data_IF_703353202112
#
_entry.id   IF_703353202112
#
_cell.length_a   1.000
_cell.length_b   1.000
_cell.length_c   1.000
_cell.angle_alpha   90.00
_cell.angle_beta   90.00
_cell.angle_gamma   90.00
#
_symmetry.space_group_name_H-M   'P 1'
#
loop_
_entity.id
_entity.type
_entity.pdbx_description
1 polymer ?
#
# COMPACT_ATOMS: atom_id res chain seq x y z
N UNK A 1 -25.28 48.32 -6.18
CA UNK A 1 -24.66 47.37 -6.86
C UNK A 1 -24.29 46.53 -6.36
N UNK A 2 -24.72 44.96 -6.58
CA UNK A 2 -23.93 44.12 -5.35
C UNK A 2 -23.00 43.03 -6.13
N UNK A 3 -21.70 43.94 -5.58
CA UNK A 3 -20.54 42.91 -6.18
C UNK A 3 -20.61 41.50 -6.26
N UNK A 4 -20.74 40.31 -7.29
CA UNK A 4 -20.79 38.91 -7.05
C UNK A 4 -19.21 38.80 -6.80
N UNK A 5 -18.82 38.26 -5.64
CA UNK A 5 -17.10 38.15 -5.62
C UNK A 5 -17.39 36.75 -6.36
N UNK A 6 -16.78 36.93 -7.62
CA UNK A 6 -15.94 35.48 -8.69
C UNK A 6 -15.50 34.82 -7.65
N UNK A 7 -16.20 33.74 -6.81
CA UNK A 7 -15.51 32.20 -6.33
C UNK A 7 -14.53 31.94 -7.53
N UNK A 8 -13.03 32.34 -7.44
CA UNK A 8 -11.90 31.36 -8.10
C UNK A 8 -12.10 30.51 -7.59
N UNK A 9 -12.50 29.18 -7.58
CA UNK A 9 -12.50 28.11 -7.79
C UNK A 9 -10.96 27.65 -7.12
N UNK A 10 -10.26 27.69 -6.21
CA UNK A 10 -8.59 27.57 -5.97
C UNK A 10 -8.25 26.25 -6.54
N UNK A 11 -7.00 26.08 -7.40
CA UNK A 11 -6.80 25.31 -7.98
C UNK A 11 -6.69 24.53 -7.03
N UNK A 12 -6.90 23.30 -7.58
CA UNK A 12 -7.10 22.40 -6.42
C UNK A 12 -5.83 22.00 -5.03
N UNK A 13 -5.16 22.57 -3.92
CA UNK A 13 -4.36 22.14 -3.63
C UNK A 13 -3.50 20.97 -3.43
N UNK A 14 -2.18 20.80 -3.75
CA UNK A 14 -1.09 19.54 -3.84
C UNK A 14 -1.54 18.40 -2.93
N UNK A 15 -1.99 18.95 -1.51
CA UNK A 15 -2.61 18.12 -0.40
C UNK A 15 -4.37 17.54 -0.64
N UNK A 16 -5.28 18.37 -1.54
CA UNK A 16 -6.03 17.92 -1.39
C UNK A 16 -6.28 17.05 -2.86
N UNK A 17 -5.18 17.45 -3.78
CA UNK A 17 -5.23 16.08 -4.77
C UNK A 17 -4.82 14.93 -4.08
N UNK A 18 -3.87 14.79 -3.58
CA UNK A 18 -3.48 13.68 -2.92
C UNK A 18 -4.32 13.13 -1.98
N UNK A 19 -5.53 13.75 -1.31
CA UNK A 19 -6.42 12.99 -0.30
C UNK A 19 -7.51 12.42 -1.26
N UNK A 20 -7.90 13.29 -2.76
CA UNK A 20 -8.81 12.94 -3.52
C UNK A 20 -7.96 11.32 -4.09
N UNK A 21 -6.98 11.48 -4.72
CA UNK A 21 -6.13 10.21 -5.01
C UNK A 21 -6.18 9.25 -4.21
N UNK A 22 -5.78 9.17 -2.92
CA UNK A 22 -5.95 8.47 -1.69
C UNK A 22 -7.53 7.71 -1.22
N UNK A 23 -8.52 8.55 -1.58
CA UNK A 23 -9.65 8.18 -1.66
C UNK A 23 -10.24 7.29 -2.98
N UNK A 24 -9.96 7.87 -3.75
CA UNK A 24 -10.22 6.87 -4.88
C UNK A 24 -9.35 5.28 -5.03
N UNK A 25 -8.32 5.45 -4.55
CA UNK A 25 -7.09 4.40 -4.54
C UNK A 25 -8.22 3.52 -3.82
N UNK A 26 -8.30 3.93 -2.01
CA UNK A 26 -8.94 3.06 -1.31
C UNK A 26 -10.05 2.41 -1.70
N UNK A 27 -11.20 3.22 -2.64
CA UNK A 27 -12.23 2.80 -3.16
C UNK A 27 -11.88 2.05 -4.05
N UNK A 28 -10.85 1.66 -5.29
CA UNK A 28 -10.82 1.13 -6.14
C UNK A 28 -10.21 0.05 -5.16
N UNK A 29 -9.29 -0.35 -4.57
CA UNK A 29 -8.68 -1.34 -3.73
C UNK A 29 -9.96 -2.11 -3.16
N UNK A 30 -10.58 -1.48 -2.36
CA UNK A 30 -11.59 -2.38 -1.73
C UNK A 30 -12.42 -2.71 -2.64
N UNK A 31 -13.08 -2.31 -3.83
CA UNK A 31 -14.09 -2.68 -4.74
C UNK A 31 -13.26 -3.75 -5.53
N UNK A 32 -12.36 -4.35 -5.53
CA UNK A 32 -11.17 -5.39 -6.08
C UNK A 32 -11.37 -6.49 -5.04
N UNK A 33 -11.43 -6.40 -3.68
CA UNK A 33 -10.93 -6.93 -2.96
C UNK A 33 -12.70 -7.44 -2.55
N UNK A 34 -13.69 -6.53 -2.94
CA UNK A 34 -14.84 -7.14 -2.23
C UNK A 34 -14.81 -8.39 -3.46
N UNK A 35 -14.89 -7.86 -4.81
CA UNK A 35 -15.09 -9.04 -6.15
C UNK A 35 -14.38 -10.16 -5.97
N UNK A 36 -13.59 -10.28 -5.32
CA UNK A 36 -12.34 -11.09 -5.30
C UNK A 36 -12.94 -12.19 -4.05
N UNK A 37 -13.41 -11.19 -3.16
CA UNK A 37 -13.39 -12.21 -1.77
C UNK A 37 -15.34 -12.14 -1.79
N UNK A 38 -16.20 -12.15 -2.67
CA UNK A 38 -17.53 -12.05 -2.74
C UNK A 38 -18.14 -11.52 -1.61
N UNK A 39 -17.40 -10.73 -0.91
CA UNK A 39 -17.79 -10.33 0.68
C UNK A 39 -17.40 -8.33 0.51
N UNK A 40 -19.02 -7.83 0.68
CA UNK A 40 -18.95 -6.57 0.36
C UNK A 40 -18.90 -5.94 1.76
N UNK A 41 -18.36 -6.18 2.69
CA UNK A 41 -17.87 -6.33 4.38
C UNK A 41 -16.74 -6.01 4.17
N UNK A 42 -15.92 -6.85 3.50
CA UNK A 42 -14.33 -7.17 3.32
C UNK A 42 -13.55 -5.31 3.19
N UNK A 43 -12.46 -5.21 4.61
CA UNK A 43 -12.00 -4.48 4.72
C UNK A 43 -10.22 -4.45 4.53
N UNK A 44 -9.57 -3.42 3.99
CA UNK A 44 -8.39 -3.77 3.52
C UNK A 44 -7.16 -3.39 4.72
N UNK A 45 -6.77 -4.37 5.30
CA UNK A 45 -5.83 -3.85 6.42
C UNK A 45 -4.37 -3.78 5.58
N UNK A 46 -3.51 -2.75 5.89
CA UNK A 46 -2.62 -2.09 5.15
C UNK A 46 -1.44 -3.04 6.33
N UNK A 47 -1.23 -3.09 8.19
CA UNK A 47 -0.10 -3.23 8.33
C UNK A 47 0.13 -4.44 8.37
N UNK A 48 1.07 -5.34 8.14
CA UNK A 48 1.68 -6.44 7.94
C UNK A 48 1.01 -7.62 8.53
N UNK A 49 1.10 -7.52 10.30
CA UNK A 49 0.45 -8.71 10.86
C UNK A 49 -1.02 -8.47 10.52
N UNK A 50 -1.80 -7.69 10.52
CA UNK A 50 -3.11 -7.69 10.15
C UNK A 50 -3.40 -7.76 8.83
N UNK A 51 -2.50 -7.23 7.94
CA UNK A 51 -2.96 -8.38 6.62
C UNK A 51 -3.47 -9.68 6.38
N UNK A 52 -1.52 -9.98 6.90
CA UNK A 52 -1.39 -11.39 7.19
C UNK A 52 -2.95 -12.79 7.46
N UNK A 53 -3.14 -11.79 9.22
CA UNK A 53 -4.64 -12.55 9.83
C UNK A 53 -5.55 -11.76 9.28
N UNK A 54 -6.08 -10.62 8.49
CA UNK A 54 -7.15 -10.54 8.46
C UNK A 54 -7.72 -10.29 6.88
N UNK A 55 -6.84 -10.38 6.20
CA UNK A 55 -7.01 -10.12 4.42
C UNK A 55 -6.99 -11.77 4.06
N UNK A 56 -5.50 -11.86 4.42
CA UNK A 56 -4.75 -13.29 3.67
C UNK A 56 -5.63 -14.41 4.69
N UNK A 57 -5.31 -14.41 5.91
CA UNK A 57 -5.69 -15.96 6.58
C UNK A 57 -7.35 -15.72 6.56
N UNK A 58 -7.82 -14.80 6.85
CA UNK A 58 -9.76 -14.94 6.20
C UNK A 58 -10.34 -14.99 4.66
N UNK A 59 -9.54 -14.07 3.83
CA UNK A 59 -10.18 -14.28 2.68
C UNK A 59 -9.33 -15.83 1.47
N UNK A 60 -8.31 -15.92 2.10
CA UNK A 60 -7.63 -16.16 0.98
C UNK A 60 -6.86 -15.47 -0.05
N UNK A 61 -6.88 -14.20 -0.12
CA UNK A 61 -6.38 -13.50 -1.21
C UNK A 61 -5.29 -12.85 -1.12
N UNK A 62 -4.11 -13.19 -1.61
CA UNK A 62 -2.92 -12.08 -2.02
C UNK A 62 -2.92 -10.63 -2.98
N UNK A 63 -2.00 -9.82 -3.09
CA UNK A 63 -2.02 -8.83 -3.93
C UNK A 63 -0.64 -9.14 -4.52
N UNK A 64 -0.83 -9.12 -5.78
CA UNK A 64 0.50 -9.48 -6.75
C UNK A 64 0.55 -8.14 -7.53
N UNK A 65 1.71 -7.77 -7.93
CA UNK A 65 2.63 -7.02 -9.19
C UNK A 65 2.81 -5.78 -8.20
N UNK A 66 2.66 -5.83 -7.07
CA UNK A 66 2.99 -4.46 -5.89
C UNK A 66 4.72 -4.02 -6.71
N UNK A 67 4.34 -2.71 -6.60
CA UNK A 67 6.00 -2.21 -7.02
C UNK A 67 6.64 -2.10 -6.14
N UNK A 68 6.79 -2.71 -5.07
CA UNK A 68 7.89 -2.93 -3.94
C UNK A 68 8.98 -1.40 -3.95
N UNK A 69 9.70 -1.78 -5.19
CA UNK A 69 11.15 -0.68 -5.39
C UNK A 69 10.83 0.63 -5.36
N UNK A 70 9.58 1.22 -5.79
CA UNK A 70 8.68 2.56 -6.03
C UNK A 70 7.92 2.78 -4.44
N UNK A 71 7.24 2.20 -4.07
CA UNK A 71 6.64 1.94 -3.18
C UNK A 71 6.44 1.33 -2.04
N UNK A 72 7.13 1.08 -0.87
CA UNK A 72 7.15 0.48 0.67
C UNK A 72 5.55 0.18 0.63
N UNK A 73 5.47 -1.37 1.00
CA UNK A 73 4.15 -2.04 0.99
C UNK A 73 3.29 -1.52 2.73
N UNK A 74 3.08 0.04 2.73
CA UNK A 74 2.47 0.63 3.84
C UNK A 74 0.88 1.39 3.78
N UNK A 75 0.48 1.64 4.41
CA UNK A 75 -0.49 2.55 4.19
C UNK A 75 -0.54 3.73 3.63
N UNK A 76 -1.97 3.75 2.92
CA UNK A 76 -1.88 4.50 2.09
C UNK A 76 -1.85 6.52 2.28
N UNK A 77 -2.09 5.96 3.44
CA UNK A 77 -1.66 7.61 4.48
C UNK A 77 -0.45 7.98 4.95
N UNK A 78 0.18 7.25 4.50
CA UNK A 78 2.33 7.07 5.11
C UNK A 78 2.76 7.13 3.67
N UNK A 79 1.84 7.46 2.27
CA UNK A 79 2.49 7.43 1.19
C UNK A 79 3.02 8.94 1.03
N UNK A 80 4.32 9.69 1.06
CA UNK A 80 4.21 11.10 1.15
C UNK A 80 3.62 11.41 -0.13
N UNK A 81 4.20 10.68 -1.48
CA UNK A 81 4.33 11.54 -2.61
C UNK A 81 3.51 11.11 -3.61
N UNK A 82 2.52 12.37 -3.92
CA UNK A 82 1.12 12.15 -4.99
C UNK A 82 1.95 11.20 -6.40
N UNK A 83 3.12 11.36 -6.64
CA UNK A 83 3.62 10.51 -8.35
C UNK A 83 3.62 9.18 -7.58
N UNK A 84 3.74 8.83 -6.24
CA UNK A 84 3.70 7.21 -5.99
C UNK A 84 2.56 6.67 -5.72
N UNK A 85 1.69 7.69 -5.66
CA UNK A 85 -0.29 7.14 -4.90
C UNK A 85 -0.61 7.43 -6.76
N UNK A 86 -0.47 8.36 -7.49
CA UNK A 86 -0.94 8.15 -8.59
C UNK A 86 -0.57 6.83 -9.53
N UNK A 87 1.03 6.28 -9.50
CA UNK A 87 1.15 5.73 -9.60
C UNK A 87 0.93 3.93 -9.55
N UNK A 88 0.32 3.76 -8.19
CA UNK A 88 0.03 2.71 -7.59
C UNK A 88 -1.68 2.94 -8.18
N UNK A 89 -2.14 4.21 -8.20
CA UNK A 89 -3.52 4.13 -8.77
C UNK A 89 -4.15 3.17 -10.44
N UNK A 90 -2.61 4.02 -10.93
CA UNK A 90 -2.41 3.49 -12.78
C UNK A 90 -2.21 2.10 -12.34
N UNK A 91 -1.24 1.51 -11.78
CA UNK A 91 -1.07 -0.13 -11.87
C UNK A 91 -2.54 -1.37 -11.57
N UNK A 92 -3.20 -0.17 -10.65
CA UNK A 92 -4.26 -0.88 -10.17
C UNK A 92 -5.60 -0.97 -10.64
N UNK A 93 -5.61 0.36 -11.97
CA UNK A 93 -6.40 0.31 -13.14
C UNK A 93 -6.17 -0.15 -14.39
N UNK A 94 -4.50 -0.62 -14.62
CA UNK A 94 -3.83 -1.48 -15.72
C UNK A 94 -4.18 -3.23 -15.25
N UNK A 95 -4.40 -3.06 -13.88
CA UNK A 95 -4.12 -4.50 -14.07
C UNK A 95 -3.04 -5.21 -13.47
N UNK A 96 -2.18 -4.37 -13.50
CA UNK A 96 -0.52 -4.74 -13.05
C UNK A 96 -0.69 -4.93 -11.56
N UNK A 97 -1.46 -4.85 -10.89
CA UNK A 97 -1.44 -4.32 -9.03
C UNK A 97 -2.89 -5.29 -9.48
N UNK A 98 -2.92 -6.82 -8.89
CA UNK A 98 -4.84 -7.84 -8.91
C UNK A 98 -4.71 -8.14 -7.72
N UNK A 99 -5.34 -8.35 -6.97
CA UNK A 99 -5.81 -9.11 -5.87
C UNK A 99 -6.22 -10.64 -6.69
N UNK A 100 -4.50 -11.75 -5.75
CA UNK A 100 -5.61 -13.47 -6.55
C UNK A 100 -5.51 -14.19 -5.25
N UNK A 101 -6.51 -14.99 -5.59
CA UNK A 101 -6.52 -16.08 -4.47
C UNK A 101 -5.79 -17.27 -4.76
N UNK A 102 -4.93 -17.01 -3.11
CA UNK A 102 -4.14 -18.55 -2.94
C UNK A 102 -4.67 -19.49 -3.18
N UNK A 103 -3.90 -20.71 -2.70
CA UNK A 103 -4.19 -22.21 -2.04
C UNK A 103 -4.03 -22.22 -0.86
N UNK A 104 -4.68 -23.25 0.30
CA UNK A 104 -3.70 -23.70 1.23
C UNK A 104 -2.70 -23.78 1.31
N UNK A 105 -1.65 -24.38 0.48
CA UNK A 105 -0.15 -24.87 0.80
C UNK A 105 0.41 -23.37 0.66
N UNK A 106 -0.13 -22.28 -0.32
CA UNK A 106 1.14 -21.43 -0.67
C UNK A 106 0.26 -20.15 0.39
N UNK A 107 -0.40 -20.76 0.95
CA UNK A 107 -0.95 -19.97 2.40
C UNK A 107 -0.22 -20.55 3.64
N UNK A 108 -0.23 -21.55 3.88
CA UNK A 108 0.70 -22.70 4.98
C UNK A 108 2.61 -21.66 4.67
N UNK A 109 2.92 -21.87 3.27
CA UNK A 109 3.82 -21.67 2.82
C UNK A 109 4.33 -20.04 3.55
N UNK A 110 3.30 -19.48 3.28
CA UNK A 110 3.29 -17.61 3.63
C UNK A 110 3.52 -17.99 5.15
N UNK A 111 2.93 -18.80 6.04
CA UNK A 111 2.76 -18.84 7.39
C UNK A 111 4.24 -18.92 8.21
N UNK A 112 4.56 -19.87 7.42
CA UNK A 112 6.03 -20.71 7.82
C UNK A 112 7.25 -20.00 7.40
N UNK A 113 6.84 -19.29 5.90
CA UNK A 113 8.01 -17.63 5.73
C UNK A 113 7.71 -16.94 5.25
N UNK A 114 7.19 -15.92 6.25
CA UNK A 114 6.34 -14.61 5.87
C UNK A 114 7.71 -13.65 5.01
N UNK A 115 8.99 -14.09 5.13
CA UNK A 115 10.11 -13.26 4.65
C UNK A 115 10.08 -12.84 3.04
N UNK A 116 9.89 -13.74 2.25
CA UNK A 116 9.62 -13.64 0.35
C UNK A 116 8.67 -12.96 -0.01
N UNK A 117 7.92 -12.45 0.77
CA UNK A 117 6.34 -12.27 -0.26
C UNK A 117 6.60 -10.88 0.34
N UNK A 118 6.80 -9.88 1.23
CA UNK A 118 7.45 -8.62 1.65
C UNK A 118 8.90 -8.30 1.99
N UNK A 119 9.16 -8.20 0.75
CA UNK A 119 10.45 -7.91 0.46
C UNK A 119 10.47 -6.36 0.54
N UNK A 120 10.65 -6.05 2.07
CA UNK A 120 10.57 -4.90 2.61
C UNK A 120 12.30 -4.62 2.81
N UNK A 121 12.91 -3.56 2.12
CA UNK A 121 14.21 -3.82 3.01
C UNK A 121 14.00 -2.35 4.11
N UNK A 122 14.46 -2.63 5.23
CA UNK A 122 14.15 -1.97 6.49
C UNK A 122 14.60 -1.04 6.23
N UNK A 123 13.75 0.25 6.15
CA UNK A 123 14.23 1.46 6.38
C UNK A 123 14.87 1.53 8.12
N UNK A 124 15.85 1.02 8.09
CA UNK A 124 16.85 0.96 9.18
C UNK A 124 17.04 2.79 9.61
N UNK A 125 16.38 3.02 10.32
CA UNK A 125 16.87 4.46 10.69
C UNK A 125 17.16 4.22 12.13
N UNK A 126 18.46 3.88 12.56
CA UNK A 126 18.51 3.16 13.86
C UNK A 126 20.41 3.02 13.42
N UNK A 127 21.16 3.27 14.22
CA UNK A 127 22.14 3.56 14.82
C UNK A 127 22.73 2.52 15.48
N UNK A 128 23.22 1.66 14.60
CA UNK A 128 24.56 0.70 16.02
C UNK A 128 25.72 0.99 15.39
N UNK A 129 26.66 1.71 16.00
CA UNK A 129 28.37 1.91 15.68
C UNK A 129 28.59 -0.26 15.81
N UNK A 130 29.88 0.75 14.35
CA UNK A 130 31.00 -0.45 14.20
C UNK A 130 32.11 -0.12 15.30
N UNK A 131 32.51 -0.68 16.17
CA UNK A 131 33.43 -0.09 17.03
C UNK A 131 34.70 -1.38 16.51
N UNK A 132 35.68 -1.13 14.87
CA UNK A 132 36.53 -2.25 15.02
C UNK A 132 37.51 -1.39 13.84
N UNK A 133 38.20 -0.54 14.35
CA UNK A 133 39.60 -0.03 13.73
C UNK A 133 40.50 -0.74 15.26
N UNK A 134 41.10 -1.92 14.91
CA UNK A 134 42.31 -2.00 15.90
C UNK A 134 43.22 -1.79 14.77
N UNK A 135 43.90 -1.16 14.68
CA UNK A 135 45.59 -0.86 13.97
C UNK A 135 46.45 -0.44 14.43
N UNK A 136 47.14 -1.52 14.85
CA UNK A 136 48.79 -1.62 15.62
C UNK A 136 49.30 -0.85 14.75
N UNK A 137 49.72 -0.09 16.00
CA UNK A 137 51.28 0.99 16.31
C UNK A 137 51.80 1.02 17.38
#
# INVERSE_FOLDING_TARGET
MSQHRFRVNPVKSYSERMTETRSELRKLVRERLCDITGEPSAQMRWAQGAYMRDVVARYRVRIEGWPLREVPFKNLSDVPNLRRLELLLRNWKEGKIYFRRITEEEYQTMVADPSPWLEYVETGEGEHGEPEAADDA
#
